data_IF_333159249622
#
_entry.id   IF_333159249622
#
_cell.length_a   1.000
_cell.length_b   1.000
_cell.length_c   1.000
_cell.angle_alpha   90.00
_cell.angle_beta   90.00
_cell.angle_gamma   90.00
#
_symmetry.space_group_name_H-M   'P 1'
#
loop_
_entity.id
_entity.type
_entity.pdbx_description
1 polymer ?
#
# COMPACT_ATOMS: atom_id res chain seq x y z
N UNK A 1 47.40 -46.30 76.07
CA UNK A 1 46.43 -46.13 75.36
C UNK A 1 44.99 -45.47 76.16
N UNK A 2 44.62 -44.71 75.50
CA UNK A 2 43.99 -43.56 76.01
C UNK A 2 42.96 -43.04 74.46
N UNK A 3 41.56 -43.49 75.11
CA UNK A 3 40.42 -43.36 74.08
C UNK A 3 40.14 -42.13 73.80
N UNK A 4 39.59 -41.92 72.49
CA UNK A 4 39.00 -40.42 71.76
C UNK A 4 37.66 -40.48 72.18
N UNK A 5 36.98 -39.08 72.76
CA UNK A 5 35.75 -38.67 72.70
C UNK A 5 35.12 -37.89 72.00
N UNK A 6 34.18 -37.94 70.89
CA UNK A 6 33.75 -36.64 70.04
C UNK A 6 33.36 -35.87 70.85
N UNK A 7 33.79 -34.70 70.99
CA UNK A 7 32.57 -33.33 71.45
C UNK A 7 32.09 -33.10 70.09
N UNK A 8 30.30 -32.57 70.16
CA UNK A 8 29.97 -32.10 69.28
C UNK A 8 29.31 -30.98 69.25
N UNK A 9 28.98 -29.62 68.51
CA UNK A 9 29.52 -28.20 68.28
C UNK A 9 28.15 -27.43 69.30
N UNK A 10 28.90 -25.80 69.38
CA UNK A 10 27.83 -25.38 68.60
C UNK A 10 28.75 -24.21 67.45
N UNK A 11 27.49 -24.38 66.61
CA UNK A 11 27.36 -22.94 65.03
C UNK A 11 27.15 -21.77 65.77
N UNK A 12 28.61 -20.99 65.77
CA UNK A 12 29.00 -20.04 65.48
C UNK A 12 30.07 -19.15 64.70
N UNK A 13 29.69 -18.62 63.79
CA UNK A 13 30.36 -17.40 62.79
C UNK A 13 30.16 -18.14 61.48
N UNK A 14 29.11 -18.22 60.88
CA UNK A 14 28.47 -17.53 59.60
C UNK A 14 27.21 -16.74 59.52
N UNK A 15 27.27 -15.69 59.66
CA UNK A 15 26.12 -15.11 59.74
C UNK A 15 26.07 -13.44 59.82
N UNK A 16 27.24 -12.88 59.37
CA UNK A 16 27.77 -11.46 59.70
C UNK A 16 28.58 -11.20 58.71
N UNK A 17 28.57 -11.57 57.18
CA UNK A 17 28.43 -10.56 56.31
C UNK A 17 27.77 -10.77 54.78
N UNK A 18 26.50 -11.20 54.90
CA UNK A 18 26.02 -10.92 53.62
C UNK A 18 24.47 -9.82 54.47
N UNK A 19 24.23 -9.19 54.98
CA UNK A 19 23.38 -8.08 55.55
C UNK A 19 24.37 -6.64 55.10
N UNK A 20 24.00 -5.54 54.22
CA UNK A 20 24.45 -4.69 53.46
C UNK A 20 25.30 -4.46 52.54
N UNK A 21 24.32 -5.39 51.62
CA UNK A 21 24.92 -4.63 50.42
C UNK A 21 24.05 -4.88 50.04
N UNK A 22 22.45 -4.89 49.75
CA UNK A 22 21.54 -4.00 48.99
C UNK A 22 21.82 -3.22 48.53
N UNK A 23 22.80 -3.04 47.94
CA UNK A 23 22.75 -1.63 46.78
C UNK A 23 21.50 -1.38 46.33
N UNK A 24 20.84 -0.64 46.46
CA UNK A 24 19.39 0.77 45.86
C UNK A 24 20.24 -0.32 44.36
N UNK A 25 19.24 -0.85 43.56
CA UNK A 25 19.64 -1.41 42.03
C UNK A 25 19.28 0.22 41.73
N UNK A 26 20.12 1.25 40.87
CA UNK A 26 19.43 2.65 40.97
C UNK A 26 18.81 2.12 39.71
N UNK A 27 17.25 2.66 40.05
CA UNK A 27 16.31 2.56 38.96
C UNK A 27 15.89 3.97 38.18
N UNK A 28 16.48 3.76 37.08
CA UNK A 28 16.30 4.86 35.70
C UNK A 28 14.98 6.07 36.52
N UNK A 29 14.91 7.21 36.97
CA UNK A 29 14.28 8.28 37.16
C UNK A 29 13.75 8.73 36.02
N UNK A 30 12.35 8.66 36.24
CA UNK A 30 11.29 9.13 35.15
C UNK A 30 11.21 11.06 35.68
N UNK A 31 10.89 11.56 34.95
CA UNK A 31 10.96 13.46 34.92
C UNK A 31 9.86 13.86 33.81
N UNK A 32 9.37 14.86 34.27
CA UNK A 32 7.87 15.34 33.58
C UNK A 32 8.45 16.96 34.16
N UNK A 33 7.66 17.28 33.28
CA UNK A 33 7.78 19.08 32.83
C UNK A 33 6.63 19.65 33.59
N UNK A 34 6.46 19.97 35.19
CA UNK A 34 5.67 20.79 35.65
C UNK A 34 5.77 22.13 35.87
N UNK A 35 7.05 22.52 35.08
CA UNK A 35 7.06 24.18 35.62
C UNK A 35 6.43 25.12 34.70
N UNK A 36 6.81 26.11 34.58
CA UNK A 36 5.60 26.94 33.56
C UNK A 36 5.57 26.77 32.10
N UNK A 37 5.06 27.21 31.19
CA UNK A 37 5.06 26.98 30.02
C UNK A 37 5.97 27.58 29.22
N UNK A 38 7.10 27.67 29.63
CA UNK A 38 8.42 28.54 28.85
C UNK A 38 9.19 28.56 30.19
N UNK A 39 10.30 27.53 29.67
CA UNK A 39 11.36 27.92 30.98
C UNK A 39 12.68 27.08 30.49
N UNK A 40 13.78 26.72 31.28
CA UNK A 40 15.20 26.20 31.18
C UNK A 40 15.39 24.79 31.62
N UNK A 41 15.93 24.07 30.85
CA UNK A 41 16.28 22.59 31.49
C UNK A 41 16.50 22.62 33.01
N UNK A 42 17.88 23.13 33.06
CA UNK A 42 18.76 23.59 34.04
C UNK A 42 17.73 23.66 35.38
N UNK A 43 16.48 24.43 35.14
CA UNK A 43 15.68 25.18 36.15
C UNK A 43 14.99 23.84 37.32
N UNK A 44 15.61 23.31 38.37
CA UNK A 44 15.40 22.11 38.79
C UNK A 44 14.10 22.11 39.39
N UNK A 45 12.99 23.32 39.62
CA UNK A 45 11.85 23.56 39.39
C UNK A 45 11.14 23.48 38.65
N UNK A 46 11.51 23.33 37.20
CA UNK A 46 10.55 22.62 36.76
C UNK A 46 10.43 21.16 36.11
N UNK A 47 10.26 20.43 37.13
CA UNK A 47 10.73 18.88 37.33
C UNK A 47 10.14 18.65 38.25
N UNK A 48 9.25 17.34 38.03
CA UNK A 48 8.62 17.01 39.22
C UNK A 48 9.31 16.14 40.12
N UNK A 49 10.25 15.99 40.14
CA UNK A 49 11.21 15.63 41.27
C UNK A 49 11.95 16.63 41.65
N UNK A 50 11.98 18.09 41.57
CA UNK A 50 12.78 19.02 41.79
C UNK A 50 14.15 18.62 41.61
N UNK A 51 14.66 18.30 40.59
CA UNK A 51 15.79 17.70 40.11
C UNK A 51 16.15 18.18 38.59
N UNK A 52 16.89 18.48 37.97
CA UNK A 52 16.93 18.72 36.56
C UNK A 52 17.47 17.24 35.98
N UNK A 53 16.87 16.66 34.77
CA UNK A 53 16.60 15.34 34.52
C UNK A 53 18.68 15.20 33.89
N UNK A 54 18.94 13.71 34.73
CA UNK A 54 19.83 13.03 34.04
C UNK A 54 19.26 12.39 32.82
N UNK A 55 20.85 11.79 32.29
CA UNK A 55 21.10 10.75 31.28
C UNK A 55 20.25 9.58 31.32
N UNK A 56 18.49 9.36 32.62
CA UNK A 56 18.20 8.20 32.67
C UNK A 56 16.87 8.30 32.26
N UNK A 57 16.24 7.25 32.07
CA UNK A 57 14.74 6.67 32.47
C UNK A 57 13.87 7.64 31.34
N UNK A 58 12.97 8.13 31.86
CA UNK A 58 12.00 9.08 31.00
C UNK A 58 11.69 10.20 31.18
N UNK A 59 12.06 10.67 30.20
CA UNK A 59 11.77 12.08 30.06
C UNK A 59 10.32 12.82 29.45
N UNK A 60 9.80 13.58 30.11
CA UNK A 60 8.22 14.16 29.08
C UNK A 60 8.05 15.18 29.32
N UNK A 61 7.85 16.11 27.68
CA UNK A 61 7.23 17.27 27.81
C UNK A 61 5.92 17.69 27.09
N UNK A 62 5.12 17.51 27.94
CA UNK A 62 3.77 17.61 27.82
C UNK A 62 3.39 18.79 26.26
N UNK A 63 2.08 18.89 25.80
CA UNK A 63 1.80 19.72 24.94
C UNK A 63 1.84 21.31 25.79
N UNK A 64 1.86 22.45 24.57
CA UNK A 64 2.10 23.49 25.03
C UNK A 64 3.09 23.64 25.63
N UNK A 65 4.51 22.99 26.08
CA UNK A 65 5.32 23.46 27.31
C UNK A 65 6.61 23.90 26.39
N UNK A 66 7.11 25.09 26.18
CA UNK A 66 8.59 24.91 25.70
C UNK A 66 9.55 25.30 26.60
N UNK A 67 10.57 24.13 26.15
CA UNK A 67 11.89 24.26 27.15
C UNK A 67 12.87 24.63 26.93
N UNK A 68 13.77 25.24 26.62
CA UNK A 68 14.98 25.55 26.62
C UNK A 68 16.44 24.84 27.01
N UNK A 69 16.89 24.13 26.27
CA UNK A 69 17.75 23.20 26.83
C UNK A 69 19.57 24.21 26.81
N UNK A 70 19.88 24.39 27.98
CA UNK A 70 21.17 25.57 28.43
C UNK A 70 21.94 25.04 28.82
N UNK A 71 22.06 23.81 29.19
CA UNK A 71 23.49 22.98 29.50
C UNK A 71 24.26 23.10 28.62
N UNK A 72 25.04 23.99 28.92
CA UNK A 72 26.54 24.06 27.85
C UNK A 72 28.03 22.96 27.93
N UNK A 73 27.78 22.75 26.95
CA UNK A 73 28.74 21.37 26.48
C UNK A 73 28.63 19.55 26.74
N UNK A 74 27.71 19.80 27.20
CA UNK A 74 26.55 18.02 28.10
C UNK A 74 26.52 17.35 26.29
N UNK A 75 26.97 16.26 26.75
CA UNK A 75 26.01 15.03 25.94
C UNK A 75 24.48 14.93 26.61
N UNK A 76 23.53 15.63 25.61
CA UNK A 76 21.90 15.38 25.66
C UNK A 76 21.70 13.65 25.71
N UNK A 77 21.42 13.31 26.89
CA UNK A 77 20.67 11.67 27.09
C UNK A 77 21.60 11.19 26.05
N UNK A 78 22.41 10.50 27.07
CA UNK A 78 23.16 9.51 26.41
C UNK A 78 22.53 7.60 26.04
N UNK A 79 21.50 7.84 27.24
CA UNK A 79 20.86 6.26 26.95
C UNK A 79 19.20 6.81 27.46
N UNK A 80 18.87 8.03 27.35
CA UNK A 80 17.47 8.08 27.90
C UNK A 80 16.29 8.05 27.09
N UNK A 81 15.20 8.50 27.11
CA UNK A 81 13.80 8.11 25.98
C UNK A 81 13.31 9.68 26.59
N UNK A 82 13.35 10.59 25.78
CA UNK A 82 12.16 11.76 25.92
C UNK A 82 11.06 11.43 25.31
N UNK A 83 10.09 11.69 25.95
CA UNK A 83 8.50 11.75 25.22
C UNK A 83 8.29 13.50 25.17
N UNK A 84 7.75 13.58 23.74
CA UNK A 84 7.87 15.12 23.30
C UNK A 84 6.70 15.24 22.77
N UNK A 85 5.56 16.13 23.54
CA UNK A 85 4.58 16.89 22.93
C UNK A 85 4.40 18.40 22.29
N UNK A 86 5.02 18.99 23.41
CA UNK A 86 5.74 19.84 23.43
C UNK A 86 6.74 20.31 22.31
N UNK A 87 7.90 21.52 22.69
CA UNK A 87 9.19 21.79 22.32
C UNK A 87 9.57 21.96 23.14
N UNK A 88 10.95 21.32 22.32
CA UNK A 88 12.32 21.62 22.97
C UNK A 88 13.40 21.95 21.94
N UNK A 89 13.98 23.01 22.30
CA UNK A 89 15.32 24.37 21.23
C UNK A 89 16.09 23.73 22.49
N UNK A 90 17.20 24.48 21.43
CA UNK A 90 18.57 23.89 21.73
C UNK A 90 19.59 24.59 20.48
N UNK A 91 20.44 25.42 21.28
CA UNK A 91 21.38 26.12 20.71
C UNK A 91 22.83 24.66 19.87
N UNK A 92 22.99 23.88 21.00
CA UNK A 92 23.57 22.43 20.01
C UNK A 92 23.30 20.79 21.42
N UNK A 93 22.43 20.16 20.71
CA UNK A 93 21.66 18.92 21.51
C UNK A 93 22.92 17.98 20.64
N UNK A 94 23.67 17.14 21.93
CA UNK A 94 24.27 16.04 21.36
C UNK A 94 23.49 14.86 21.79
N UNK A 95 22.70 13.34 21.18
CA UNK A 95 21.93 12.71 21.47
C UNK A 95 22.40 11.81 21.57
N UNK A 96 23.38 11.26 21.22
CA UNK A 96 24.48 9.90 21.81
C UNK A 96 23.95 8.36 22.12
N UNK A 97 22.67 8.13 21.58
CA UNK A 97 22.42 7.11 22.00
C UNK A 97 20.98 6.85 22.48
N UNK A 98 20.43 7.99 22.37
CA UNK A 98 18.28 8.67 22.71
C UNK A 98 17.76 8.06 22.17
N UNK A 99 16.61 7.61 22.94
CA UNK A 99 15.44 7.38 21.88
C UNK A 99 14.89 9.25 22.04
N UNK A 100 13.89 9.42 20.80
CA UNK A 100 13.07 10.73 21.13
C UNK A 100 11.69 10.23 20.83
N UNK A 101 10.21 10.18 21.47
CA UNK A 101 9.11 9.53 20.74
C UNK A 101 8.25 11.47 20.29
N UNK A 102 8.20 11.61 19.61
CA UNK A 102 8.02 13.36 18.98
C UNK A 102 6.35 13.06 18.65
N UNK A 103 5.60 13.25 18.82
CA UNK A 103 4.23 12.74 19.26
C UNK A 103 3.53 14.24 18.24
N UNK A 104 2.60 13.85 17.46
CA UNK A 104 2.37 15.30 16.60
C UNK A 104 1.75 16.70 17.02
N UNK A 105 2.08 17.12 18.07
CA UNK A 105 2.27 18.33 18.40
C UNK A 105 3.87 18.90 19.17
N UNK A 106 4.93 17.53 19.01
CA UNK A 106 6.30 17.86 19.25
C UNK A 106 6.85 18.58 18.37
N UNK A 107 7.91 19.21 19.25
CA UNK A 107 8.72 20.58 18.29
C UNK A 107 10.50 20.20 18.44
N UNK A 108 10.82 19.83 17.66
CA UNK A 108 12.74 19.18 17.95
C UNK A 108 12.55 20.83 17.23
N UNK A 109 13.71 21.76 17.73
CA UNK A 109 13.90 23.39 17.16
C UNK A 109 15.74 23.79 17.29
N UNK A 110 15.77 24.34 16.65
CA UNK A 110 16.82 25.32 17.07
C UNK A 110 18.37 25.01 17.02
N UNK A 111 19.44 25.80 16.10
CA UNK A 111 20.98 25.29 16.08
C UNK A 111 21.22 24.05 15.47
N UNK A 112 22.30 23.47 16.01
CA UNK A 112 22.85 22.08 16.14
C UNK A 112 22.52 20.96 16.49
N UNK A 113 21.99 19.78 15.56
CA UNK A 113 21.95 18.43 16.12
C UNK A 113 22.54 17.52 15.81
N UNK A 114 23.39 16.76 16.60
CA UNK A 114 24.16 16.07 16.77
C UNK A 114 23.67 14.54 17.11
N UNK A 115 23.18 14.20 16.17
CA UNK A 115 23.07 12.60 16.55
C UNK A 115 24.04 11.82 16.12
N UNK A 116 24.12 10.60 16.95
CA UNK A 116 25.54 9.37 17.41
C UNK A 116 24.25 8.19 17.90
N UNK A 117 24.04 7.94 17.42
CA UNK A 117 23.42 6.06 17.58
C UNK A 117 21.61 6.36 18.06
N UNK A 118 21.29 7.45 17.74
CA UNK A 118 20.04 7.95 18.19
C UNK A 118 18.67 7.28 17.64
N UNK A 119 17.94 6.79 17.91
CA UNK A 119 16.37 6.36 17.57
C UNK A 119 14.93 7.54 17.87
N UNK A 120 15.08 8.11 16.60
CA UNK A 120 13.77 9.70 16.74
C UNK A 120 12.41 8.90 15.87
N UNK A 121 11.43 8.75 16.47
CA UNK A 121 10.41 8.40 15.99
C UNK A 121 9.35 9.27 15.83
N UNK A 122 8.62 9.65 14.78
CA UNK A 122 8.25 10.56 14.70
C UNK A 122 6.48 10.08 14.53
N UNK A 123 5.55 11.23 15.25
CA UNK A 123 4.19 10.87 14.44
C UNK A 123 3.67 12.08 13.44
N UNK A 124 2.77 12.15 12.72
CA UNK A 124 2.30 12.79 11.82
C UNK A 124 1.98 14.44 12.44
N UNK A 125 2.48 15.07 12.09
CA UNK A 125 2.57 16.97 12.73
C UNK A 125 3.64 16.96 13.60
N UNK A 126 4.43 16.13 13.89
CA UNK A 126 5.63 16.22 14.38
C UNK A 126 6.69 17.43 13.71
N UNK A 127 7.12 18.23 14.54
CA UNK A 127 8.24 19.30 13.61
C UNK A 127 9.90 19.19 14.10
N UNK A 128 10.47 19.29 13.30
CA UNK A 128 11.75 19.25 13.33
C UNK A 128 12.51 20.09 12.75
N UNK A 129 13.08 21.26 13.34
CA UNK A 129 13.78 22.62 12.83
C UNK A 129 15.06 22.46 13.15
N UNK A 130 16.09 22.47 12.44
CA UNK A 130 17.55 22.56 13.08
C UNK A 130 18.26 23.40 12.09
N UNK A 131 19.53 23.94 12.23
CA UNK A 131 20.23 24.49 11.11
C UNK A 131 21.19 23.23 10.62
N UNK A 132 21.39 22.23 11.39
CA UNK A 132 22.45 21.20 11.02
C UNK A 132 21.80 19.71 11.49
N UNK A 133 21.85 19.11 10.71
CA UNK A 133 21.26 17.81 10.70
C UNK A 133 22.59 16.56 10.96
N UNK A 134 23.23 16.61 11.83
CA UNK A 134 24.73 15.61 11.41
C UNK A 134 24.06 13.98 12.35
N UNK A 135 24.34 13.48 11.52
CA UNK A 135 24.16 12.23 11.62
C UNK A 135 25.51 11.09 11.79
N UNK A 136 25.69 10.66 12.68
CA UNK A 136 27.02 9.96 13.23
C UNK A 136 26.66 7.92 13.49
N UNK A 137 27.50 6.93 13.36
CA UNK A 137 27.06 5.73 14.15
C UNK A 137 25.83 5.06 13.72
N UNK A 138 24.87 4.74 14.25
CA UNK A 138 23.69 3.68 13.89
C UNK A 138 22.43 5.04 14.47
N UNK A 139 22.02 5.56 13.51
CA UNK A 139 20.88 6.02 13.56
C UNK A 139 19.33 5.54 12.93
N UNK A 140 18.15 5.51 13.84
CA UNK A 140 16.73 5.19 13.35
C UNK A 140 16.02 6.58 13.33
N UNK A 141 15.61 6.77 12.24
CA UNK A 141 14.47 7.84 11.97
C UNK A 141 12.89 6.79 11.38
N UNK A 142 11.83 6.71 12.50
CA UNK A 142 10.94 6.18 12.27
C UNK A 142 9.84 7.28 12.06
N UNK A 143 8.87 6.72 10.57
CA UNK A 143 7.58 7.87 10.41
C UNK A 143 6.39 7.20 10.74
N UNK A 144 5.72 7.59 11.34
CA UNK A 144 4.08 7.00 11.82
C UNK A 144 3.49 7.99 10.84
N UNK A 145 2.93 7.04 10.19
CA UNK A 145 2.17 7.77 9.27
C UNK A 145 0.70 8.65 9.84
N UNK A 146 -0.03 9.20 9.59
CA UNK A 146 -1.74 9.59 9.82
C UNK A 146 -2.55 9.24 7.86
N UNK A 147 -3.68 9.16 8.51
CA UNK A 147 -4.33 8.94 7.08
C UNK A 147 -4.55 10.15 6.29
N UNK A 148 -3.46 11.38 5.98
CA UNK A 148 -3.46 12.45 5.25
C UNK A 148 -1.88 12.09 4.83
N UNK A 149 -1.30 11.13 5.54
CA UNK A 149 0.40 11.05 4.95
C UNK A 149 1.51 11.80 6.47
N UNK A 150 2.23 12.52 5.95
CA UNK A 150 3.46 13.10 7.45
C UNK A 150 3.46 14.45 6.88
N UNK A 151 3.88 15.19 8.21
CA UNK A 151 4.09 16.50 7.81
C UNK A 151 6.00 16.41 7.76
N UNK A 152 6.06 17.13 6.67
CA UNK A 152 7.74 17.26 6.29
C UNK A 152 8.79 17.63 7.21
N UNK A 153 10.05 17.10 7.62
CA UNK A 153 10.94 17.70 8.81
C UNK A 153 11.68 18.07 8.14
N UNK A 154 12.22 19.76 8.36
CA UNK A 154 13.40 20.52 7.85
C UNK A 154 14.09 21.19 8.34
N UNK A 155 14.94 19.96 8.62
CA UNK A 155 16.48 20.42 8.58
C UNK A 155 17.06 21.22 7.47
N UNK A 156 17.79 22.24 7.74
CA UNK A 156 18.41 23.40 6.93
C UNK A 156 19.25 22.71 6.02
N UNK A 157 20.22 22.04 6.48
CA UNK A 157 21.95 21.60 6.13
C UNK A 157 21.74 20.22 6.35
N UNK A 158 22.11 19.25 5.76
CA UNK A 158 22.36 18.01 6.56
C UNK A 158 24.12 17.70 6.26
N UNK A 159 24.99 17.19 7.71
CA UNK A 159 25.92 17.04 7.39
C UNK A 159 26.62 15.53 7.94
N UNK A 160 27.55 15.06 7.38
CA UNK A 160 28.08 13.96 7.81
C UNK A 160 29.50 14.12 8.54
N UNK A 161 29.79 13.48 9.42
CA UNK A 161 30.65 13.48 9.99
C UNK A 161 31.98 12.76 9.31
N UNK A 162 33.12 12.73 8.95
CA UNK A 162 33.92 11.89 7.85
C UNK A 162 34.93 10.81 9.45
N UNK A 163 34.43 10.93 10.99
CA UNK A 163 35.14 9.95 11.66
C UNK A 163 34.32 10.22 12.88
N UNK A 164 33.95 8.95 13.76
CA UNK A 164 35.25 7.75 13.69
C UNK A 164 34.05 6.96 12.94
N UNK A 165 32.63 6.83 12.95
CA UNK A 165 32.21 5.86 12.18
C UNK A 165 31.14 6.32 10.75
N UNK A 166 31.51 5.67 10.07
CA UNK A 166 30.41 6.00 9.03
C UNK A 166 28.97 5.83 9.49
N UNK A 167 27.88 6.69 9.24
CA UNK A 167 26.63 6.56 9.54
C UNK A 167 26.46 5.71 8.82
N UNK A 168 25.25 4.76 9.89
CA UNK A 168 24.33 3.43 9.22
C UNK A 168 23.06 3.64 9.96
N UNK A 169 22.57 4.71 8.79
CA UNK A 169 21.20 5.39 9.37
C UNK A 169 20.02 4.33 8.66
N UNK A 170 19.09 4.32 9.12
CA UNK A 170 17.82 3.33 8.74
C UNK A 170 16.36 4.74 8.69
N UNK A 171 16.22 4.88 7.43
CA UNK A 171 14.67 5.51 7.31
C UNK A 171 13.44 4.73 7.41
N UNK A 172 12.46 4.39 8.03
CA UNK A 172 11.72 3.60 7.81
C UNK A 172 9.81 4.46 8.01
N UNK A 173 9.46 4.65 6.79
CA UNK A 173 7.75 4.63 6.84
C UNK A 173 7.03 3.97 7.58
N UNK A 174 6.15 4.35 8.33
CA UNK A 174 4.87 3.24 8.94
C UNK A 174 3.54 3.94 8.43
N UNK A 175 3.10 2.68 7.71
CA UNK A 175 1.54 2.98 7.00
C UNK A 175 0.38 2.14 7.49
N UNK A 176 1.52 1.49 8.79
CA UNK A 176 -0.29 1.17 9.70
C UNK A 176 -1.50 1.80 10.07
N UNK A 177 -1.57 3.05 9.84
CA UNK A 177 -2.52 4.02 10.58
C UNK A 177 -2.93 5.16 8.92
N UNK A 178 -2.31 4.66 7.97
CA UNK A 178 -2.22 5.21 6.75
C UNK A 178 -3.75 4.30 5.85
N UNK A 179 -4.75 5.47 5.58
CA UNK A 179 -5.74 5.10 4.38
C UNK A 179 -6.63 6.53 3.52
N UNK A 180 -5.13 6.87 3.12
CA UNK A 180 -5.50 8.19 2.29
C UNK A 180 -5.22 7.59 0.95
N UNK A 181 -5.49 8.66 -0.23
CA UNK A 181 -5.56 8.25 -1.11
C UNK A 181 -4.40 8.36 -1.94
N UNK A 182 -3.56 8.12 -2.83
CA UNK A 182 -2.50 8.20 -4.00
C UNK A 182 -1.66 10.17 -3.64
N UNK A 183 -0.34 9.63 -3.31
CA UNK A 183 0.19 10.84 -2.58
C UNK A 183 1.69 10.44 -2.26
N UNK A 184 2.60 11.81 -2.96
CA UNK A 184 3.94 11.18 -2.72
C UNK A 184 4.59 12.62 -1.65
N UNK A 185 5.33 11.69 -0.82
CA UNK A 185 5.28 12.38 0.72
C UNK A 185 6.40 12.81 0.96
N UNK A 186 6.73 13.61 1.63
CA UNK A 186 8.06 14.42 2.00
C UNK A 186 8.26 14.04 3.64
N UNK A 187 9.34 12.86 4.13
CA UNK A 187 9.50 13.00 5.06
C UNK A 187 10.30 13.89 5.49
N UNK A 188 11.85 13.89 5.18
CA UNK A 188 12.56 14.85 5.35
C UNK A 188 13.10 16.05 4.31
N UNK A 189 13.18 17.05 4.50
CA UNK A 189 13.24 18.07 3.93
C UNK A 189 14.71 18.42 4.41
N UNK A 190 16.37 17.97 3.69
CA UNK A 190 17.20 19.18 4.25
C UNK A 190 17.55 19.99 3.24
N UNK A 191 16.94 20.51 2.55
CA UNK A 191 17.02 21.48 1.70
C UNK A 191 18.56 22.33 1.18
N UNK A 192 19.60 21.36 1.73
CA UNK A 192 20.99 21.13 0.97
C UNK A 192 21.38 20.36 1.80
N UNK A 193 22.17 19.25 0.69
CA UNK A 193 22.43 17.80 1.24
C UNK A 193 23.95 17.73 0.13
N UNK A 194 24.93 16.51 0.98
CA UNK A 194 26.00 15.83 0.28
C UNK A 194 25.70 14.32 -0.26
N UNK A 195 23.89 14.11 0.38
CA UNK A 195 23.77 12.82 -0.31
C UNK A 195 23.56 12.68 -1.97
N UNK A 196 23.08 11.50 -2.19
CA UNK A 196 23.24 11.01 -3.78
C UNK A 196 21.92 10.19 -3.45
N UNK A 197 21.55 9.33 -4.32
CA UNK A 197 20.91 8.12 -4.10
C UNK A 197 21.64 7.24 -4.12
N UNK A 198 23.20 7.06 -4.90
CA UNK A 198 24.10 6.36 -4.74
C UNK A 198 24.37 5.85 -3.00
N UNK A 199 24.11 6.36 -1.75
CA UNK A 199 24.61 6.57 -0.49
C UNK A 199 23.03 5.58 -0.48
N UNK A 200 22.16 5.69 -0.87
CA UNK A 200 21.01 4.84 0.10
C UNK A 200 20.55 3.62 -1.16
N UNK A 201 21.45 3.27 -1.92
CA UNK A 201 21.83 1.85 -2.71
C UNK A 201 22.47 0.94 -2.82
N UNK A 202 22.30 -0.39 -2.80
CA UNK A 202 23.25 -1.77 -2.89
C UNK A 202 24.34 -1.96 -1.91
N UNK A 203 23.77 -1.49 -0.40
CA UNK A 203 24.29 -1.29 0.77
C UNK A 203 25.37 -0.18 1.17
N UNK A 204 24.94 0.82 0.44
CA UNK A 204 24.97 1.93 1.05
C UNK A 204 25.29 2.84 2.66
N UNK A 205 25.42 3.52 2.93
CA UNK A 205 25.15 3.94 4.56
C UNK A 205 24.04 4.59 5.08
N UNK A 206 23.01 3.84 4.58
CA UNK A 206 21.60 4.11 4.27
C UNK A 206 20.39 3.44 4.18
N UNK A 207 19.81 3.11 4.83
CA UNK A 207 18.91 1.49 4.71
C UNK A 207 17.14 2.47 4.44
N UNK A 208 16.99 2.01 3.60
CA UNK A 208 14.98 2.83 3.31
C UNK A 208 14.38 1.29 3.19
N UNK A 209 13.31 1.76 4.61
CA UNK A 209 12.61 0.88 4.96
C UNK A 209 11.10 1.50 4.63
N UNK A 210 9.91 0.20 4.82
CA UNK A 210 8.75 0.72 4.79
C UNK A 210 8.25 -1.01 5.37
N UNK A 211 7.12 -0.73 6.48
CA UNK A 211 6.30 -1.06 7.54
C UNK A 211 4.74 -1.24 7.15
N UNK A 212 4.51 -1.76 7.46
CA UNK A 212 2.90 -2.30 7.20
C UNK A 212 1.91 -1.26 6.11
N UNK A 213 2.64 -2.09 5.14
CA UNK A 213 1.88 -1.26 3.48
C UNK A 213 0.64 -1.57 3.45
N UNK A 214 0.42 -3.30 4.34
CA UNK A 214 -1.07 -3.80 3.49
C UNK A 214 -1.36 -3.67 2.09
N UNK A 215 -2.68 -3.40 1.65
CA UNK A 215 -2.23 -3.33 0.38
C UNK A 215 -1.84 -2.00 -0.39
N UNK A 216 -1.22 -1.07 0.04
CA UNK A 216 -0.50 -0.02 -0.43
C UNK A 216 0.90 -0.34 -1.28
N UNK A 217 0.92 -0.15 -2.76
CA UNK A 217 2.12 -0.21 -3.38
C UNK A 217 2.60 1.18 -2.68
N UNK A 218 4.30 1.27 -2.07
CA UNK A 218 4.90 2.00 -1.57
C UNK A 218 6.40 2.01 -1.53
N UNK A 219 6.81 3.10 -2.04
CA UNK A 219 8.39 3.14 -2.39
C UNK A 219 8.83 4.62 -1.24
N UNK A 220 9.67 4.09 -0.69
CA UNK A 220 10.68 4.94 -0.10
C UNK A 220 12.28 5.09 -0.65
N UNK A 221 12.46 6.26 -1.50
CA UNK A 221 13.83 6.70 -1.88
C UNK A 221 13.86 8.23 -1.63
N UNK A 222 15.70 8.73 -1.60
CA UNK A 222 15.59 9.91 -1.90
C UNK A 222 15.81 10.62 -3.62
N UNK A 223 15.43 11.26 -3.55
CA UNK A 223 15.28 12.19 -4.23
C UNK A 223 16.46 13.59 -4.84
N UNK A 224 17.11 13.28 -5.44
CA UNK A 224 18.39 14.24 -5.70
C UNK A 224 18.04 15.20 -6.43
N UNK A 225 16.81 15.48 -6.94
CA UNK A 225 16.67 16.94 -7.39
C UNK A 225 16.09 17.64 -6.26
N UNK A 226 15.26 17.28 -5.02
CA UNK A 226 14.78 17.99 -4.01
C UNK A 226 15.50 18.48 -2.72
N UNK A 227 16.60 16.82 -2.65
CA UNK A 227 17.59 16.89 -1.60
C UNK A 227 16.61 16.11 -0.36
N UNK A 228 15.72 15.28 -0.49
CA UNK A 228 14.58 14.63 0.41
C UNK A 228 14.95 13.41 0.54
N UNK A 229 13.90 13.16 1.37
CA UNK A 229 13.74 11.32 2.02
C UNK A 229 12.35 11.36 1.65
N UNK A 230 11.80 10.51 0.56
CA UNK A 230 10.47 10.44 0.03
C UNK A 230 9.59 9.27 -0.07
N UNK A 231 8.37 9.33 0.35
CA UNK A 231 7.66 8.33 -0.01
C UNK A 231 6.36 8.31 -0.86
N UNK A 232 6.58 7.89 -1.84
CA UNK A 232 5.47 7.27 -2.75
C UNK A 232 4.45 6.20 -2.67
N UNK A 233 3.15 6.37 -2.65
CA UNK A 233 2.17 5.87 -2.09
C UNK A 233 1.23 5.35 -3.39
N UNK A 234 0.61 4.41 -3.77
CA UNK A 234 -0.31 4.12 -4.73
C UNK A 234 -0.07 4.70 -6.08
N UNK A 235 1.17 5.03 -6.33
CA UNK A 235 1.28 6.18 -7.69
C UNK A 235 1.26 5.01 -8.90
N UNK A 236 0.78 5.44 -10.49
CA UNK A 236 0.50 5.08 -10.88
C UNK A 236 1.87 5.07 -11.79
N UNK A 237 2.49 4.22 -12.15
CA UNK A 237 3.87 3.75 -13.01
C UNK A 237 3.51 3.64 -14.45
N UNK A 238 3.95 4.54 -15.15
CA UNK A 238 4.25 4.53 -16.81
C UNK A 238 4.96 3.65 -17.50
N UNK A 239 4.58 2.86 -18.42
CA UNK A 239 5.50 2.52 -19.35
C UNK A 239 6.35 3.36 -20.02
N UNK A 240 7.50 3.52 -19.93
CA UNK A 240 8.49 4.67 -20.87
C UNK A 240 9.39 3.64 -21.97
N UNK A 241 9.41 2.44 -22.22
CA UNK A 241 9.95 1.45 -23.08
C UNK A 241 11.41 2.03 -22.95
N UNK A 242 11.84 3.08 -22.15
CA UNK A 242 13.80 3.22 -22.56
C UNK A 242 15.05 2.35 -22.05
N UNK A 243 14.40 1.76 -21.75
CA UNK A 243 15.43 0.49 -21.59
C UNK A 243 15.49 -0.77 -22.79
N UNK A 244 14.75 -0.53 -24.08
CA UNK A 244 14.64 -0.85 -24.81
C UNK A 244 14.56 -2.57 -25.56
N UNK A 245 13.96 -3.31 -24.44
CA UNK A 245 14.23 -4.98 -24.40
C UNK A 245 12.61 -5.20 -24.02
N UNK A 246 11.66 -4.10 -24.10
CA UNK A 246 10.29 -4.18 -24.28
C UNK A 246 9.56 -5.13 -22.92
N UNK A 247 10.72 -5.29 -21.31
CA UNK A 247 10.31 -6.25 -20.41
C UNK A 247 9.80 -5.56 -19.32
N UNK A 248 8.83 -6.16 -18.91
CA UNK A 248 7.81 -5.68 -17.53
C UNK A 248 8.69 -5.66 -16.00
N UNK A 249 9.44 -6.60 -16.37
CA UNK A 249 10.74 -6.53 -15.20
C UNK A 249 11.89 -5.74 -15.40
N UNK A 250 11.79 -5.08 -16.23
CA UNK A 250 13.64 -4.04 -16.63
C UNK A 250 12.96 -2.63 -15.85
N UNK A 251 13.33 -2.24 -14.97
CA UNK A 251 13.28 -1.04 -14.33
C UNK A 251 13.78 0.26 -15.35
N UNK A 252 14.36 0.10 -16.00
CA UNK A 252 14.36 1.57 -17.19
C UNK A 252 13.61 1.53 -18.10
N UNK A 253 12.22 0.83 -18.21
CA UNK A 253 11.30 0.98 -18.97
C UNK A 253 9.99 1.18 -18.22
N UNK A 254 10.31 2.05 -16.62
CA UNK A 254 8.86 2.25 -16.10
C UNK A 254 9.51 4.08 -15.39
N UNK A 255 8.60 4.67 -15.57
CA UNK A 255 8.87 6.39 -14.85
C UNK A 255 8.50 5.81 -13.04
N UNK A 256 9.20 5.03 -12.58
CA UNK A 256 9.17 5.02 -10.91
C UNK A 256 9.73 6.08 -10.66
N UNK A 257 9.31 6.89 -9.11
CA UNK A 257 10.16 7.44 -8.74
C UNK A 257 11.78 7.41 -8.07
N UNK A 258 11.31 5.55 -7.59
CA UNK A 258 12.82 5.09 -7.11
C UNK A 258 13.83 4.86 -8.33
N UNK A 259 13.40 5.06 -9.60
CA UNK A 259 14.64 4.41 -10.43
C UNK A 259 14.06 3.10 -11.17
N UNK A 260 13.46 1.89 -9.78
CA UNK A 260 13.15 0.33 -10.08
C UNK A 260 12.34 0.08 -10.72
N UNK A 261 12.32 -1.51 -10.54
CA UNK A 261 11.30 -2.11 -11.32
C UNK A 261 10.10 -2.05 -10.35
N UNK A 262 8.68 -2.22 -11.21
CA UNK A 262 7.39 -2.62 -10.51
C UNK A 262 7.71 -3.25 -8.99
N UNK A 263 6.43 -2.92 -8.12
CA UNK A 263 6.66 -4.03 -6.94
C UNK A 263 5.30 -4.47 -7.28
N UNK A 264 4.48 -5.40 -5.80
CA UNK A 264 3.42 -5.64 -5.59
C UNK A 264 2.15 -4.47 -5.09
N UNK A 265 1.33 -4.84 -5.65
CA UNK A 265 0.11 -3.65 -5.38
C UNK A 265 0.60 -2.54 -6.43
N UNK A 266 1.80 -2.61 -7.21
CA UNK A 266 1.92 -1.42 -8.30
C UNK A 266 0.33 -1.63 -9.41
N UNK A 267 0.47 0.23 -9.72
CA UNK A 267 -0.55 0.41 -11.19
C UNK A 267 -0.10 0.97 -11.66
N UNK A 268 -0.21 -0.20 -13.16
CA UNK A 268 0.82 0.01 -14.09
C UNK A 268 0.17 0.42 -15.41
N UNK A 269 0.25 1.53 -15.92
CA UNK A 269 0.08 1.55 -17.44
C UNK A 269 0.85 1.51 -18.20
N UNK A 270 -0.06 1.13 -19.52
CA UNK A 270 1.36 0.32 -20.49
C UNK A 270 0.49 1.45 -21.83
N UNK A 271 1.00 2.09 -22.19
CA UNK A 271 0.10 2.94 -22.97
C UNK A 271 1.41 3.16 -24.29
N UNK A 272 0.64 4.28 -25.54
CA UNK A 272 1.45 4.49 -26.64
C UNK A 272 1.92 3.79 -27.48
N UNK A 273 0.88 2.33 -27.79
CA UNK A 273 1.37 0.94 -29.28
C UNK A 273 2.42 0.46 -28.60
N UNK A 274 2.97 0.46 -27.36
CA UNK A 274 3.79 -0.21 -26.47
C UNK A 274 3.74 -1.94 -26.85
N UNK A 275 4.45 -2.69 -26.71
CA UNK A 275 4.40 -4.35 -26.99
C UNK A 275 5.13 -4.73 -25.65
N UNK A 276 4.63 -4.94 -24.48
CA UNK A 276 5.15 -5.62 -23.14
C UNK A 276 5.22 -6.88 -23.13
N UNK A 277 6.62 -7.98 -23.07
CA UNK A 277 6.55 -9.24 -22.91
C UNK A 277 7.15 -9.33 -21.07
N UNK A 278 6.26 -10.05 -20.57
CA UNK A 278 6.50 -10.60 -19.47
C UNK A 278 6.78 -12.35 -18.91
N UNK A 279 7.43 -12.74 -18.45
CA UNK A 279 7.59 -14.17 -18.30
C UNK A 279 7.66 -14.85 -16.53
N UNK A 280 7.02 -15.76 -16.44
CA UNK A 280 6.98 -15.61 -15.04
C UNK A 280 5.83 -15.41 -14.31
N UNK A 281 5.95 -15.00 -13.07
CA UNK A 281 4.97 -15.08 -12.09
C UNK A 281 5.03 -12.97 -12.18
N UNK A 282 3.90 -12.54 -11.89
CA UNK A 282 3.39 -11.33 -11.81
C UNK A 282 3.58 -10.95 -10.82
N UNK A 283 4.24 -9.50 -10.08
CA UNK A 283 4.01 -9.30 -8.75
C UNK A 283 2.68 -8.91 -8.19
N UNK A 284 2.68 -9.71 -7.12
CA UNK A 284 1.19 -10.19 -6.35
C UNK A 284 0.23 -8.90 -6.46
N UNK A 285 -1.26 -8.49 -6.88
CA UNK A 285 -1.79 -8.03 -6.75
C UNK A 285 -2.12 -6.52 -7.63
N UNK A 286 -1.35 -6.80 -8.70
CA UNK A 286 -0.62 -5.47 -9.37
C UNK A 286 -2.30 -5.06 -10.41
N UNK A 287 -2.19 -3.87 -10.52
CA UNK A 287 -3.26 -3.22 -11.72
C UNK A 287 -2.33 -3.29 -12.69
N UNK A 288 -2.62 -3.47 -13.98
CA UNK A 288 -2.29 -2.97 -14.94
C UNK A 288 -3.65 -3.02 -16.23
N UNK A 289 -3.15 -1.60 -16.64
CA UNK A 289 -4.09 -0.77 -16.96
C UNK A 289 -3.13 -0.60 -18.88
N UNK A 290 -4.22 -1.77 -20.00
CA UNK A 290 -3.95 -1.46 -21.12
C UNK A 290 -4.07 -0.08 -22.02
N UNK A 291 -3.23 0.46 -22.57
CA UNK A 291 -4.61 1.76 -23.42
C UNK A 291 -3.73 1.88 -24.68
N UNK A 292 -4.36 1.48 -25.91
CA UNK A 292 -3.72 1.16 -26.98
C UNK A 292 -2.64 0.01 -27.10
N UNK A 293 -2.36 -0.85 -26.38
CA UNK A 293 -1.30 -1.54 -26.21
C UNK A 293 -1.20 -3.04 -26.42
N UNK A 294 -0.32 -3.61 -26.07
CA UNK A 294 -0.28 -5.56 -26.33
C UNK A 294 0.61 -5.42 -24.88
N UNK A 295 -0.12 -6.42 -23.94
CA UNK A 295 0.80 -7.58 -22.66
C UNK A 295 1.07 -9.13 -23.61
N UNK A 296 2.19 -9.02 -23.55
CA UNK A 296 2.55 -10.84 -24.05
C UNK A 296 3.34 -11.37 -23.31
N UNK A 297 2.92 -12.88 -23.93
CA UNK A 297 4.10 -13.62 -23.19
C UNK A 297 4.88 -14.10 -23.89
N UNK A 298 4.87 -14.03 -25.19
CA UNK A 298 5.82 -14.08 -26.21
C UNK A 298 5.50 -15.65 -25.98
N UNK A 299 6.11 -16.99 -26.43
CA UNK A 299 6.19 -18.26 -26.33
C UNK A 299 6.19 -18.95 -24.82
N UNK A 300 5.67 -18.10 -24.03
CA UNK A 300 6.35 -18.66 -22.41
C UNK A 300 5.12 -18.73 -21.58
N UNK A 301 5.15 -18.43 -20.28
CA UNK A 301 3.91 -19.12 -19.43
C UNK A 301 4.48 -17.70 -18.65
N UNK A 302 2.72 -16.89 -18.49
CA UNK A 302 2.52 -16.17 -17.22
C UNK A 302 1.74 -16.37 -16.28
N UNK A 303 1.95 -16.03 -14.77
CA UNK A 303 1.32 -16.04 -13.63
C UNK A 303 0.68 -15.08 -13.11
N UNK A 304 -0.48 -14.62 -13.71
CA UNK A 304 -0.87 -13.05 -12.64
C UNK A 304 -1.16 -13.26 -11.35
N UNK A 305 -0.96 -13.99 -10.14
CA UNK A 305 -1.13 -13.94 -8.86
C UNK A 305 -1.82 -12.53 -8.53
N UNK A 306 -2.94 -12.90 -8.76
CA UNK A 306 -4.21 -11.85 -7.96
C UNK A 306 -3.80 -10.58 -9.03
N UNK A 307 -3.63 -10.54 -9.96
CA UNK A 307 -3.03 -9.29 -10.49
C UNK A 307 -4.42 -8.68 -11.29
N UNK A 308 -4.98 -7.38 -10.81
CA UNK A 308 -5.94 -6.65 -12.55
C UNK A 308 -5.62 -6.65 -13.72
N UNK A 309 -6.44 -6.95 -14.74
CA UNK A 309 -5.83 -5.90 -15.96
C UNK A 309 -7.12 -5.73 -16.56
N UNK A 310 -7.04 -4.38 -16.96
CA UNK A 310 -7.52 -3.88 -17.83
C UNK A 310 -7.37 -3.40 -19.55
N UNK A 311 -7.85 -4.02 -19.98
CA UNK A 311 -7.95 -4.30 -21.77
C UNK A 311 -8.73 -3.48 -22.22
N UNK A 312 -8.05 -2.03 -22.73
CA UNK A 312 -9.24 -1.16 -23.87
C UNK A 312 -9.44 -1.51 -25.03
N UNK A 313 -10.18 -0.85 -25.66
CA UNK A 313 -10.94 -1.44 -27.02
C UNK A 313 -9.62 -1.64 -28.00
N UNK A 314 -8.42 -0.84 -27.86
CA UNK A 314 -7.82 -1.08 -29.02
C UNK A 314 -6.62 -2.13 -28.27
N UNK A 315 -6.45 -2.52 -26.78
CA UNK A 315 -5.17 -3.21 -26.09
C UNK A 315 -5.66 -5.11 -26.60
N UNK A 316 -4.41 -5.31 -26.31
CA UNK A 316 -4.46 -7.12 -26.59
C UNK A 316 -3.63 -7.64 -25.32
N UNK A 317 -4.05 -8.51 -25.33
CA UNK A 317 -3.31 -10.04 -24.98
C UNK A 317 -2.88 -11.11 -25.65
N UNK A 318 -1.76 -11.01 -26.08
CA UNK A 318 -0.95 -12.36 -26.40
C UNK A 318 -0.07 -13.62 -25.90
N UNK A 319 0.13 -14.38 -26.58
CA UNK A 319 1.42 -15.53 -26.67
C UNK A 319 0.59 -16.65 -26.30
N UNK A 320 1.91 -17.26 -25.48
CA UNK A 320 2.00 -18.76 -25.14
C UNK A 320 0.50 -19.19 -24.16
N UNK A 321 1.06 -19.34 -22.95
CA UNK A 321 0.33 -19.32 -21.70
C UNK A 321 -0.10 -18.57 -20.98
N UNK A 322 -1.54 -18.28 -20.51
CA UNK A 322 -1.81 -17.47 -19.46
C UNK A 322 -2.47 -18.31 -18.26
N UNK A 323 -1.66 -18.31 -17.10
CA UNK A 323 -2.24 -19.12 -15.64
C UNK A 323 -2.87 -17.90 -15.48
N UNK A 324 -3.99 -17.55 -15.01
CA UNK A 324 -4.80 -16.64 -14.31
C UNK A 324 -4.90 -16.78 -12.98
N UNK A 325 -4.24 -17.70 -12.47
CA UNK A 325 -4.12 -17.83 -10.71
C UNK A 325 -4.84 -16.82 -10.06
N UNK A 326 -6.09 -16.31 -9.64
CA UNK A 326 -6.52 -16.03 -8.74
C UNK A 326 -7.13 -13.98 -9.59
N UNK A 327 -6.44 -13.95 -11.02
CA UNK A 327 -7.12 -12.98 -11.49
C UNK A 327 -8.31 -12.03 -12.05
N UNK A 328 -8.61 -11.16 -11.98
CA UNK A 328 -9.47 -10.13 -12.33
C UNK A 328 -9.44 -9.28 -13.78
N UNK A 329 -10.12 -9.39 -15.14
CA UNK A 329 -10.06 -9.12 -16.59
C UNK A 329 -11.30 -8.47 -16.57
N UNK A 330 -10.79 -6.80 -16.94
CA UNK A 330 -11.77 -6.26 -17.70
C UNK A 330 -11.48 -6.10 -19.69
N UNK A 331 -12.56 -6.44 -19.95
CA UNK A 331 -12.14 -6.39 -21.77
C UNK A 331 -13.18 -5.49 -22.12
N UNK A 332 -12.87 -4.41 -22.48
CA UNK A 332 -13.83 -3.59 -23.72
C UNK A 332 -13.71 -3.92 -24.75
N UNK A 333 -15.13 -3.44 -25.29
CA UNK A 333 -15.63 -4.04 -26.99
C UNK A 333 -14.81 -3.33 -28.15
N UNK A 334 -13.89 -4.45 -28.63
CA UNK A 334 -12.52 -4.22 -29.06
C UNK A 334 -11.74 -4.54 -29.00
N UNK A 335 -11.05 -5.05 -27.61
CA UNK A 335 -9.89 -5.92 -26.97
C UNK A 335 -9.96 -7.14 -27.69
N UNK A 336 -8.49 -7.15 -27.49
CA UNK A 336 -8.14 -8.80 -28.10
C UNK A 336 -7.91 -9.44 -27.10
N UNK A 337 -7.59 -11.05 -27.17
CA UNK A 337 -7.50 -11.96 -26.18
C UNK A 337 -6.99 -12.92 -27.25
N UNK A 338 -5.85 -13.10 -27.86
CA UNK A 338 -5.38 -14.42 -28.57
C UNK A 338 -3.71 -14.76 -27.81
N UNK A 339 -4.12 -15.48 -27.15
CA UNK A 339 -2.71 -16.31 -26.88
C UNK A 339 -3.10 -17.82 -27.21
N UNK A 340 -1.56 -18.91 -26.67
CA UNK A 340 -2.96 -20.61 -27.03
C UNK A 340 -3.18 -21.28 -26.20
N UNK A 341 -3.31 -20.65 -24.81
CA UNK A 341 -3.51 -21.00 -23.45
C UNK A 341 -4.52 -20.04 -22.58
N UNK A 342 -5.40 -20.58 -22.20
CA UNK A 342 -5.91 -19.55 -21.69
C UNK A 342 -6.48 -20.83 -20.37
N UNK A 343 -5.97 -20.58 -18.83
CA UNK A 343 -5.75 -21.15 -18.28
C UNK A 343 -6.67 -20.73 -16.90
N UNK A 344 -7.75 -21.08 -16.39
CA UNK A 344 -8.49 -20.28 -15.27
C UNK A 344 -7.80 -21.34 -13.63
N UNK A 345 -7.79 -20.76 -12.68
CA UNK A 345 -7.31 -21.18 -11.91
C UNK A 345 -7.33 -20.07 -10.70
N UNK A 346 -7.83 -20.70 -9.52
CA UNK A 346 -8.06 -20.21 -8.36
C UNK A 346 -9.84 -19.28 -8.47
N UNK A 347 -9.61 -18.16 -7.92
CA UNK A 347 -10.69 -16.94 -8.10
C UNK A 347 -10.95 -16.32 -9.36
N UNK A 348 -11.58 -16.28 -10.22
CA UNK A 348 -11.13 -15.39 -11.21
C UNK A 348 -12.43 -14.84 -12.08
N UNK A 349 -12.33 -14.00 -12.23
CA UNK A 349 -13.27 -12.46 -12.34
C UNK A 349 -13.20 -12.02 -14.42
N UNK A 350 -14.01 -11.94 -14.58
CA UNK A 350 -13.71 -11.64 -16.53
C UNK A 350 -15.17 -10.24 -16.72
N UNK A 351 -14.76 -9.33 -17.06
CA UNK A 351 -16.25 -8.76 -17.21
C UNK A 351 -15.96 -8.14 -18.85
N UNK A 352 -16.58 -8.07 -19.29
CA UNK A 352 -16.88 -7.84 -20.79
C UNK A 352 -17.87 -6.63 -20.73
N UNK A 353 -17.34 -5.70 -20.80
CA UNK A 353 -18.30 -4.62 -21.52
C UNK A 353 -18.34 -4.15 -22.62
N UNK A 354 -20.36 -4.59 -22.81
CA UNK A 354 -20.49 -4.35 -24.17
C UNK A 354 -20.48 -3.10 -25.14
N UNK A 355 -20.57 -3.24 -26.07
CA UNK A 355 -20.07 -2.13 -26.86
C UNK A 355 -21.81 -1.49 -27.28
N UNK A 356 -21.97 -0.56 -28.34
CA UNK A 356 -23.09 -0.29 -28.63
C UNK A 356 -24.26 -0.72 -29.25
N UNK A 357 -24.04 -2.14 -30.00
CA UNK A 357 -24.81 -3.46 -30.02
C UNK A 357 -24.02 -4.92 -30.02
N UNK A 358 -23.03 -4.97 -29.67
CA UNK A 358 -22.35 -5.93 -29.86
C UNK A 358 -21.07 -6.20 -28.95
N UNK A 359 -20.48 -7.29 -28.94
CA UNK A 359 -19.05 -7.43 -28.21
C UNK A 359 -18.12 -7.98 -29.10
N UNK A 360 -16.95 -7.55 -29.59
CA UNK A 360 -15.65 -7.61 -30.57
C UNK A 360 -15.61 -9.23 -29.37
N UNK A 361 -16.01 -10.42 -30.33
CA UNK A 361 -15.34 -11.72 -29.90
C UNK A 361 -14.01 -12.02 -29.18
N UNK A 362 -13.74 -12.51 -28.41
CA UNK A 362 -11.93 -12.57 -28.11
C UNK A 362 -11.98 -13.96 -28.21
N UNK A 363 -10.92 -14.28 -28.93
CA UNK A 363 -10.25 -15.72 -29.55
C UNK A 363 -9.30 -16.28 -28.87
N UNK A 364 -8.97 -16.23 -27.63
CA UNK A 364 -7.94 -16.96 -26.96
C UNK A 364 -8.06 -18.93 -27.22
N UNK A 365 -6.52 -19.48 -27.25
CA UNK A 365 -6.50 -20.86 -27.49
C UNK A 365 -7.56 -21.66 -26.64
N UNK A 366 -6.21 -22.59 -26.20
CA UNK A 366 -7.29 -23.94 -25.11
C UNK A 366 -7.63 -23.52 -23.80
N UNK A 367 -8.54 -23.82 -23.62
CA UNK A 367 -9.08 -23.17 -22.34
C UNK A 367 -8.71 -24.64 -21.12
N UNK A 368 -8.29 -24.30 -20.83
CA UNK A 368 -8.19 -25.06 -19.08
C UNK A 368 -8.41 -24.84 -17.98
N UNK A 369 -9.15 -25.29 -16.62
CA UNK A 369 -8.73 -25.14 -15.48
C UNK A 369 -8.08 -26.14 -14.73
N UNK A 370 -6.74 -25.01 -14.35
CA UNK A 370 -5.89 -25.60 -13.31
C UNK A 370 -6.14 -25.71 -11.73
N UNK A 371 -5.53 -26.41 -10.88
CA UNK A 371 -5.33 -26.15 -9.67
C UNK A 371 -4.01 -25.74 -8.99
N UNK A 372 -4.54 -24.50 -8.27
CA UNK A 372 -3.84 -23.96 -7.55
C UNK A 372 -3.90 -23.64 -6.19
N UNK A 373 -4.18 -22.65 -5.31
CA UNK A 373 -4.96 -22.75 -3.84
C UNK A 373 -6.24 -23.11 -3.64
N UNK A 374 -7.25 -23.24 -4.73
CA UNK A 374 -8.47 -23.94 -5.09
C UNK A 374 -7.73 -24.82 -5.84
N UNK A 375 -9.02 -26.08 -6.19
CA UNK A 375 -9.19 -26.89 -7.05
C UNK A 375 -9.10 -26.95 -8.24
N UNK A 376 -8.57 -27.36 -9.37
CA UNK A 376 -9.00 -26.35 -11.01
C UNK A 376 -11.24 -26.88 -10.79
N UNK A 377 -11.86 -25.98 -10.89
CA UNK A 377 -13.00 -25.57 -11.21
C UNK A 377 -13.62 -24.78 -11.53
N UNK A 378 -14.54 -24.81 -12.70
CA UNK A 378 -15.38 -23.72 -13.06
C UNK A 378 -16.21 -22.89 -12.09
N UNK A 379 -16.44 -23.17 -10.91
CA UNK A 379 -17.31 -23.30 -9.76
C UNK A 379 -16.16 -21.64 -9.43
N UNK A 380 -15.10 -21.58 -9.80
CA UNK A 380 -14.15 -20.28 -9.11
C UNK A 380 -14.05 -19.57 -9.88
N UNK A 381 -15.00 -19.49 -11.04
CA UNK A 381 -14.51 -18.55 -12.03
C UNK A 381 -16.05 -17.55 -11.72
N UNK A 382 -16.01 -16.33 -11.82
CA UNK A 382 -17.31 -15.24 -11.97
C UNK A 382 -16.69 -14.36 -12.74
N UNK A 383 -18.48 -14.01 -14.30
CA UNK A 383 -18.61 -14.01 -15.51
C UNK A 383 -19.50 -12.89 -15.90
N UNK A 384 -19.04 -11.74 -15.82
CA UNK A 384 -19.56 -10.38 -16.17
C UNK A 384 -20.14 -9.89 -16.93
N UNK A 385 -21.21 -9.49 -17.29
CA UNK A 385 -21.64 -8.85 -18.53
C UNK A 385 -22.16 -7.18 -18.01
N UNK A 386 -21.49 -6.45 -18.54
CA UNK A 386 -21.30 -4.56 -18.26
C UNK A 386 -22.31 -4.36 -19.47
N UNK A 387 -23.30 -4.21 -19.55
CA UNK A 387 -24.45 -2.75 -20.58
C UNK A 387 -24.29 -1.65 -20.48
N UNK A 388 -23.09 -0.94 -19.68
CA UNK A 388 -23.11 0.35 -19.50
C UNK A 388 -23.05 1.30 -21.12
N UNK A 389 -22.45 0.60 -21.76
CA UNK A 389 -22.74 1.41 -23.14
C UNK A 389 -23.69 0.61 -24.08
N UNK A 390 -24.31 -0.41 -23.75
CA UNK A 390 -25.17 -1.11 -24.49
C UNK A 390 -27.00 -0.23 -25.28
N UNK A 391 -26.96 -0.43 -26.52
CA UNK A 391 -27.91 0.35 -26.45
C UNK A 391 -28.98 -1.00 -27.29
N UNK A 392 -29.95 -0.47 -26.53
CA UNK A 392 -30.91 -2.22 -26.66
C UNK A 392 -31.84 -1.80 -27.81
N UNK A 393 -31.99 -2.66 -28.32
CA UNK A 393 -33.00 -3.06 -29.50
C UNK A 393 -33.57 -4.56 -29.72
N UNK A 394 -34.97 -4.34 -29.91
CA UNK A 394 -36.22 -5.08 -29.73
C UNK A 394 -35.97 -6.39 -30.51
N UNK A 395 -36.00 -7.39 -29.57
CA UNK A 395 -35.93 -8.91 -30.24
C UNK A 395 -34.67 -9.33 -29.79
N UNK A 396 -34.55 -10.80 -30.09
CA UNK A 396 -33.59 -11.57 -29.24
C UNK A 396 -32.17 -11.41 -29.94
N UNK A 397 -30.85 -11.17 -28.88
CA UNK A 397 -29.76 -11.11 -29.23
C UNK A 397 -29.55 -12.34 -29.04
N UNK A 398 -27.99 -12.61 -29.45
CA UNK A 398 -27.18 -13.36 -29.38
C UNK A 398 -25.28 -12.98 -29.56
N UNK A 399 -24.51 -13.02 -28.77
CA UNK A 399 -23.60 -12.19 -28.66
C UNK A 399 -21.85 -13.04 -28.20
N UNK A 400 -21.05 -13.38 -28.94
CA UNK A 400 -20.11 -14.97 -28.46
C UNK A 400 -19.36 -13.63 -27.80
N UNK A 401 -18.51 -13.89 -26.84
CA UNK A 401 -18.15 -13.06 -25.65
C UNK A 401 -16.42 -13.78 -25.91
N UNK A 402 -16.29 -15.01 -25.67
CA UNK A 402 -15.28 -15.99 -25.61
C UNK A 402 -15.50 -17.08 -26.91
N UNK A 403 -14.69 -16.82 -28.02
CA UNK A 403 -14.23 -18.27 -28.92
C UNK A 403 -13.22 -19.25 -29.03
N UNK A 404 -13.03 -20.57 -27.87
CA UNK A 404 -12.01 -21.09 -27.69
C UNK A 404 -11.53 -21.98 -29.16
N UNK A 405 -10.04 -22.35 -29.13
CA UNK A 405 -10.07 -23.23 -30.08
C UNK A 405 -9.88 -25.08 -29.44
N UNK A 406 -10.17 -24.89 -28.09
CA UNK A 406 -10.73 -26.39 -27.69
C UNK A 406 -11.16 -26.63 -26.54
N UNK A 407 -11.91 -26.83 -25.64
CA UNK A 407 -12.53 -27.17 -24.54
C UNK A 407 -11.56 -27.60 -23.47
N UNK A 408 -11.94 -27.50 -22.01
CA UNK A 408 -11.29 -28.14 -21.06
C UNK A 408 -11.89 -29.43 -21.05
N UNK A 409 -10.98 -30.18 -19.87
CA UNK A 409 -11.90 -31.48 -20.11
C UNK A 409 -13.08 -31.79 -19.15
N UNK A 410 -13.92 -32.40 -19.57
CA UNK A 410 -15.44 -32.70 -19.25
C UNK A 410 -16.11 -30.92 -19.28
N UNK A 411 -15.72 -30.07 -19.83
CA UNK A 411 -16.39 -28.62 -19.97
C UNK A 411 -17.94 -29.57 -20.54
N UNK A 412 -18.81 -28.87 -20.18
CA UNK A 412 -20.30 -29.16 -20.74
C UNK A 412 -21.20 -27.56 -20.47
N UNK A 413 -22.01 -27.63 -21.32
CA UNK A 413 -22.91 -26.49 -20.69
C UNK A 413 -23.40 -26.55 -19.17
N UNK A 414 -23.64 -27.88 -18.72
CA UNK A 414 -23.86 -28.16 -17.38
C UNK A 414 -22.84 -28.06 -16.58
N UNK A 415 -21.71 -28.26 -16.57
CA UNK A 415 -20.40 -27.15 -15.93
C UNK A 415 -20.15 -26.24 -15.97
N UNK A 416 -20.40 -26.07 -16.91
CA UNK A 416 -20.19 -24.04 -16.93
C UNK A 416 -21.47 -23.37 -16.35
N UNK A 417 -22.45 -23.67 -16.32
CA UNK A 417 -23.73 -23.05 -15.62
C UNK A 417 -23.60 -23.27 -14.14
N UNK A 418 -22.07 -24.03 -13.45
CA UNK A 418 -21.71 -24.19 -11.95
C UNK A 418 -21.01 -22.52 -11.57
N UNK A 419 -20.75 -21.68 -12.77
CA UNK A 419 -19.65 -20.91 -12.34
C UNK A 419 -20.82 -19.68 -11.92
N UNK A 420 -20.24 -18.61 -11.51
CA UNK A 420 -20.74 -17.12 -11.10
C UNK A 420 -21.25 -16.33 -12.39
N UNK A 421 -22.45 -15.65 -12.43
CA UNK A 421 -22.62 -14.86 -13.67
C UNK A 421 -23.27 -13.55 -12.63
N UNK A 422 -22.52 -12.63 -12.90
CA UNK A 422 -23.37 -11.11 -12.74
C UNK A 422 -23.85 -10.55 -13.88
N UNK A 423 -24.86 -9.80 -14.47
CA UNK A 423 -25.67 -8.86 -15.73
C UNK A 423 -25.72 -7.45 -14.48
N UNK A 424 -24.81 -6.09 -14.92
CA UNK A 424 -24.60 -5.13 -14.42
C UNK A 424 -25.14 -4.02 -15.44
N UNK A 425 -25.47 -2.62 -15.17
CA UNK A 425 -25.25 -1.25 -15.41
C UNK A 425 -26.98 -1.67 -16.76
N UNK A 426 -27.45 -2.73 -16.27
CA UNK A 426 -29.30 -2.42 -17.39
C UNK A 426 -29.51 -1.42 -16.73
N UNK A 427 -30.35 -1.19 -18.20
CA UNK A 427 -30.95 -0.04 -17.75
C UNK A 427 -32.30 0.10 -17.50
N UNK A 428 -32.75 0.27 -16.06
CA UNK A 428 -33.78 -0.30 -15.43
C UNK A 428 -35.67 0.34 -16.58
N UNK A 429 -35.08 1.20 -17.31
CA UNK A 429 -36.61 1.31 -18.21
C UNK A 429 -36.19 -0.01 -19.46
N UNK A 430 -35.76 -0.97 -19.12
CA UNK A 430 -35.63 -1.97 -20.19
C UNK A 430 -35.70 -3.12 -19.54
N UNK A 431 -36.74 -4.55 -20.26
CA UNK A 431 -36.77 -5.71 -19.32
C UNK A 431 -35.89 -6.61 -20.58
N UNK A 432 -34.93 -7.56 -19.77
CA UNK A 432 -34.15 -8.14 -20.47
C UNK A 432 -34.99 -9.56 -19.94
N UNK A 433 -35.25 -10.59 -20.78
CA UNK A 433 -35.65 -11.92 -21.00
C UNK A 433 -34.41 -12.60 -21.66
N UNK A 434 -34.65 -14.47 -20.87
CA UNK A 434 -33.63 -15.12 -21.09
C UNK A 434 -32.51 -14.93 -20.95
N UNK A 435 -32.16 -14.16 -20.10
CA UNK A 435 -30.83 -13.39 -20.12
C UNK A 435 -29.66 -14.90 -19.45
N UNK A 436 -28.94 -15.17 -20.31
CA UNK A 436 -28.03 -15.99 -20.02
C UNK A 436 -26.62 -16.17 -20.88
N UNK A 437 -25.87 -16.44 -19.95
CA UNK A 437 -24.74 -17.06 -20.59
C UNK A 437 -24.42 -18.41 -20.85
N UNK A 438 -24.33 -18.75 -21.93
CA UNK A 438 -24.08 -20.77 -22.60
C UNK A 438 -23.10 -20.99 -22.75
N UNK A 439 -22.64 -22.46 -22.80
CA UNK A 439 -21.54 -22.74 -23.30
C UNK A 439 -22.13 -23.62 -24.78
N UNK A 440 -21.20 -23.16 -25.67
CA UNK A 440 -21.37 -24.48 -26.55
C UNK A 440 -20.53 -25.39 -27.03
N UNK A 441 -20.60 -26.40 -26.77
CA UNK A 441 -19.72 -27.60 -26.85
C UNK A 441 -19.37 -28.06 -28.26
N UNK A 442 -20.08 -27.83 -29.18
CA UNK A 442 -19.52 -27.70 -30.97
C UNK A 442 -19.20 -26.44 -30.68
N UNK A 443 -18.97 -25.84 -30.25
CA UNK A 443 -18.14 -24.44 -30.81
C UNK A 443 -16.98 -24.20 -29.68
N UNK A 444 -16.84 -24.49 -28.59
CA UNK A 444 -15.98 -24.11 -27.78
C UNK A 444 -15.71 -22.72 -27.30
N UNK A 445 -17.25 -22.07 -27.12
CA UNK A 445 -17.39 -20.87 -27.50
C UNK A 445 -18.42 -20.57 -26.43
N UNK A 446 -18.89 -19.55 -25.57
CA UNK A 446 -19.46 -19.00 -24.82
C UNK A 446 -20.67 -18.13 -25.07
N UNK A 447 -21.68 -18.02 -25.19
CA UNK A 447 -22.43 -17.20 -25.84
C UNK A 447 -23.44 -16.03 -24.67
N UNK A 448 -23.26 -15.13 -24.71
CA UNK A 448 -24.84 -14.54 -24.01
C UNK A 448 -25.72 -14.17 -24.65
N UNK A 449 -26.95 -14.57 -24.27
CA UNK A 449 -28.35 -14.50 -24.96
C UNK A 449 -29.16 -13.77 -24.46
N UNK A 450 -30.45 -13.18 -24.61
CA UNK A 450 -31.33 -12.57 -24.30
C UNK A 450 -32.31 -11.76 -25.48
N UNK A 451 -33.64 -11.80 -24.29
CA UNK A 451 -34.39 -11.08 -25.62
C UNK A 451 -34.82 -9.56 -24.70
N UNK A 452 -35.05 -8.53 -25.41
CA UNK A 452 -35.14 -7.33 -25.35
C UNK A 452 -36.46 -7.25 -25.55
N UNK A 453 -37.08 -6.68 -24.29
CA UNK A 453 -39.00 -6.71 -24.55
C UNK A 453 -39.06 -4.45 -23.90
N UNK A 454 -39.37 -4.30 -24.50
CA UNK A 454 -40.12 -2.78 -23.99
C UNK A 454 -41.30 -3.52 -22.97
N UNK A 455 -41.45 -2.72 -22.09
CA UNK A 455 -42.76 -2.72 -21.34
C UNK A 455 -43.04 -0.90 -22.07
N UNK A 456 -44.20 -1.46 -22.34
CA UNK A 456 -45.34 -0.18 -22.51
C UNK A 456 -45.83 0.54 -20.71
N UNK A 457 -44.58 1.45 -20.59
CA UNK A 457 -45.92 2.47 -19.82
C UNK A 457 -46.90 2.55 -20.16
N UNK A 458 -48.00 2.47 -19.35
CA UNK A 458 -49.24 2.73 -19.69
C UNK A 458 -49.29 4.09 -19.88
N UNK A 459 -49.27 4.45 -21.36
CA UNK A 459 -49.02 5.89 -21.85
C UNK A 459 -50.01 7.14 -21.45
N UNK A 460 -49.71 7.86 -21.37
CA UNK A 460 -50.22 9.36 -20.35
C UNK A 460 -51.74 9.15 -21.12
N UNK A 461 -52.80 8.71 -22.11
CA UNK A 461 -53.20 8.34 -22.54
C UNK A 461 -53.93 7.35 -21.84
N UNK A 462 -53.73 6.17 -21.39
CA UNK A 462 -54.10 5.44 -20.67
C UNK A 462 -54.86 5.83 -19.26
N UNK A 463 -53.37 6.65 -18.64
CA UNK A 463 -53.82 6.99 -17.57
C UNK A 463 -55.02 8.44 -17.57
N UNK A 464 -54.75 8.86 -18.29
CA UNK A 464 -55.78 10.25 -18.45
C UNK A 464 -57.35 9.81 -18.69
N UNK A 465 -57.26 8.30 -19.95
CA UNK A 465 -58.35 7.66 -20.29
C UNK A 465 -59.01 6.84 -18.77
N UNK A 466 -57.91 6.60 -18.27
CA UNK A 466 -59.04 5.99 -16.94
C UNK A 466 -59.14 6.99 -15.81
N UNK A 467 -58.50 8.16 -15.77
CA UNK A 467 -59.05 9.78 -15.06
C UNK A 467 -60.11 9.74 -15.76
N UNK A 468 -60.55 10.00 -16.64
CA UNK A 468 -61.62 10.27 -17.44
C UNK A 468 -63.15 9.64 -17.35
N UNK A 469 -62.53 8.47 -17.73
CA UNK A 469 -63.55 7.00 -17.37
C UNK A 469 -63.79 7.22 -15.50
N UNK A 470 -63.18 7.35 -14.67
CA UNK A 470 -63.30 7.32 -13.18
C UNK A 470 -64.19 8.54 -13.11
N UNK A 471 -63.77 10.08 -13.71
CA UNK A 471 -64.76 11.41 -13.43
C UNK A 471 -66.14 11.09 -13.99
N UNK A 472 -66.33 10.31 -15.20
CA UNK A 472 -67.84 10.17 -15.61
C UNK A 472 -68.19 9.29 -14.82
N UNK A 473 -67.71 8.18 -14.55
CA UNK A 473 -68.73 7.39 -13.26
C UNK A 473 -68.98 7.98 -12.19
N UNK A 474 -68.10 9.03 -11.61
CA UNK A 474 -68.50 9.62 -10.32
C UNK A 474 -69.58 10.89 -10.71
N UNK A 475 -69.80 11.25 -11.53
CA UNK A 475 -70.49 12.18 -11.99
C UNK A 475 -71.61 11.77 -12.23
N UNK A 476 -71.93 9.96 -12.90
CA UNK A 476 -73.16 9.41 -12.99
C UNK A 476 -73.88 8.88 -12.14
N UNK A 477 -73.03 8.83 -10.79
CA UNK A 477 -73.39 8.26 -9.38
C UNK A 477 -73.87 9.47 -8.42
N UNK A 478 -73.78 11.12 -8.69
CA UNK A 478 -74.15 12.00 -8.04
C UNK A 478 -75.64 12.66 -8.71
N UNK A 479 -76.19 11.79 -9.37
CA UNK A 479 -77.82 12.19 -10.24
C UNK A 479 -78.56 11.16 -9.39
#
# INVERSE_FOLDING_TARGET
MKLKQPHSYPVIALALALALCSLPVAHATDFVWDGATTGNWSTVTNWDTDTAPDNTGTITIGDGNNVTYDVVGGVFLANATLNLDGELSGGLLRFNGSTFNVGSTGIISGGFKDLNNATLNFQDGAQFTATYWEQKGTNVFDFELSSTGFTALTPTNFANSTSPTTPNTTYTADLASYSGATQDVTLVDFGVSALDNATFTGGGQYTLSIDNTGTNAARLYYDDATEAVKLSINETVTWTGSGGDGKLSTAANWDTPDGKAPIANDTLLINNGATVAHEGALLGNSTINLEGSTLTTEATVIRLNNATINVDATSSLTGGFWDLDGASIVFEDGALANMANWEQKDLNSFTYVLGTSDFLTLTPGAFRLGTGGLAGSIINATYIVDFTNFVYELGSKSIILMDFSSDATNMSDATFQTASFNYINIDEAVTLENLLITWSDAADSMTLTFDVSVVPEPGTYALIGGFLALGYVMVRRRR
#
